data_IF_798542765985
#
_entry.id   IF_798542765985
#
_cell.length_a   1.000
_cell.length_b   1.000
_cell.length_c   1.000
_cell.angle_alpha   90.00
_cell.angle_beta   90.00
_cell.angle_gamma   90.00
#
_symmetry.space_group_name_H-M   'P 1'
#
loop_
_entity.id
_entity.type
_entity.pdbx_description
1 polymer ?
#
# COMPACT_ATOMS: atom_id res chain seq x y z
N UNK A 1 -0.22 -48.45 84.05
CA UNK A 1 -1.13 -48.51 82.77
C UNK A 1 -0.83 -47.12 81.93
N UNK A 2 0.04 -46.96 81.10
CA UNK A 2 0.73 -45.74 80.36
C UNK A 2 -0.10 -45.35 79.11
N UNK A 3 -0.72 -44.35 78.76
CA UNK A 3 -1.07 -43.97 77.75
C UNK A 3 -0.41 -43.03 76.81
N UNK A 4 -0.09 -43.51 75.33
CA UNK A 4 0.87 -43.19 74.38
C UNK A 4 -0.32 -42.29 73.74
N UNK A 5 -0.06 -40.97 73.66
CA UNK A 5 -0.28 -40.17 72.57
C UNK A 5 0.12 -40.53 71.29
N UNK A 6 -0.21 -40.19 70.24
CA UNK A 6 0.18 -40.16 68.83
C UNK A 6 -0.17 -39.18 68.19
N UNK A 7 0.71 -37.98 67.89
CA UNK A 7 0.43 -36.72 67.15
C UNK A 7 0.73 -36.91 65.90
N UNK A 8 -0.23 -36.85 65.24
CA UNK A 8 -0.40 -37.04 63.99
C UNK A 8 -0.30 -35.61 63.35
N UNK A 9 1.45 -35.16 62.59
CA UNK A 9 1.45 -34.08 62.13
C UNK A 9 0.86 -33.97 60.41
N UNK A 10 0.15 -33.52 60.25
CA UNK A 10 -0.49 -33.01 59.21
C UNK A 10 0.62 -31.83 58.14
N UNK A 11 0.80 -32.62 57.02
CA UNK A 11 1.60 -31.91 56.12
C UNK A 11 1.12 -30.77 54.93
N UNK A 12 0.79 -29.45 55.30
CA UNK A 12 0.31 -28.52 54.78
C UNK A 12 1.09 -28.12 53.54
N UNK A 13 1.16 -28.61 51.73
CA UNK A 13 1.87 -28.12 51.01
C UNK A 13 1.16 -26.84 50.63
N UNK A 14 1.89 -25.84 50.75
CA UNK A 14 1.33 -24.39 50.37
C UNK A 14 1.75 -24.52 48.57
N UNK A 15 1.25 -24.55 47.92
CA UNK A 15 1.21 -24.34 46.46
C UNK A 15 1.20 -22.83 46.10
N UNK A 16 2.45 -22.64 46.05
CA UNK A 16 3.53 -21.35 45.61
C UNK A 16 3.01 -20.51 44.79
N UNK A 17 1.48 -19.86 44.70
CA UNK A 17 1.33 -19.81 43.09
C UNK A 17 2.11 -18.34 42.72
N UNK A 18 2.90 -18.82 41.98
CA UNK A 18 4.05 -17.33 41.57
C UNK A 18 2.97 -16.60 40.57
N UNK A 19 3.38 -15.16 40.82
CA UNK A 19 2.57 -14.28 39.72
C UNK A 19 3.26 -14.55 38.70
N UNK A 20 2.35 -14.69 37.62
CA UNK A 20 2.80 -14.49 36.09
C UNK A 20 2.77 -13.25 36.14
N UNK A 21 3.94 -12.63 35.86
CA UNK A 21 4.34 -11.41 35.35
C UNK A 21 3.63 -11.19 33.86
N UNK A 22 2.26 -10.46 34.03
CA UNK A 22 1.70 -9.79 33.03
C UNK A 22 2.65 -8.74 32.27
N UNK A 23 3.87 -9.15 30.96
CA UNK A 23 4.78 -8.14 30.77
C UNK A 23 3.72 -7.38 30.10
N UNK A 24 3.40 -5.79 30.31
CA UNK A 24 2.99 -4.63 29.26
C UNK A 24 3.60 -5.03 27.71
N UNK A 25 2.27 -4.96 26.76
CA UNK A 25 2.59 -4.54 25.89
C UNK A 25 3.21 -3.75 24.74
N UNK A 26 3.92 -4.10 24.11
CA UNK A 26 4.44 -3.22 23.24
C UNK A 26 3.49 -2.66 22.01
N UNK A 27 4.09 -1.31 21.90
CA UNK A 27 2.73 0.15 21.17
C UNK A 27 3.66 0.19 20.27
N UNK A 28 3.10 0.00 18.82
CA UNK A 28 2.70 0.41 17.51
C UNK A 28 1.67 1.23 17.03
N UNK A 29 1.83 2.07 16.19
CA UNK A 29 0.99 2.93 15.41
C UNK A 29 1.33 2.70 13.67
N UNK A 30 0.38 2.38 12.92
CA UNK A 30 0.56 2.07 11.62
C UNK A 30 -0.44 2.81 10.93
N UNK A 31 0.14 3.71 10.04
CA UNK A 31 -0.61 4.75 8.91
C UNK A 31 -0.40 3.67 7.70
N UNK A 32 -1.93 3.68 7.33
CA UNK A 32 -2.37 3.17 6.12
C UNK A 32 -3.22 4.14 5.48
N UNK A 33 -2.95 3.85 3.74
CA UNK A 33 -4.04 4.79 3.37
C UNK A 33 -5.66 4.48 3.43
N UNK A 34 -6.27 5.87 3.25
CA UNK A 34 -8.54 6.11 3.56
C UNK A 34 -8.53 5.44 2.02
N UNK A 35 -8.07 4.25 1.87
CA UNK A 35 -8.68 3.71 0.51
C UNK A 35 -9.75 2.26 0.94
N UNK A 36 -10.53 1.93 0.21
CA UNK A 36 -11.71 0.88 0.56
C UNK A 36 -10.99 -0.83 0.52
N UNK A 37 -10.25 -0.56 -0.53
CA UNK A 37 -9.18 -2.23 -0.86
C UNK A 37 -8.49 -1.94 0.26
N UNK A 38 -7.33 -1.02 0.34
CA UNK A 38 -6.57 -1.10 2.01
C UNK A 38 -7.26 -1.29 3.19
N UNK A 39 -8.40 -0.69 3.36
CA UNK A 39 -9.44 -1.15 4.37
C UNK A 39 -9.57 -2.61 4.68
N UNK A 40 -10.00 -3.14 3.37
CA UNK A 40 -9.87 -4.70 3.64
C UNK A 40 -8.86 -5.36 3.49
N UNK A 41 -7.72 -5.32 3.43
CA UNK A 41 -6.44 -6.03 3.87
C UNK A 41 -6.41 -5.97 5.44
N UNK A 42 -6.65 -4.99 6.22
CA UNK A 42 -6.38 -4.81 7.94
C UNK A 42 -7.62 -4.97 8.31
N UNK A 43 -8.96 -4.93 7.86
CA UNK A 43 -10.31 -5.14 8.86
C UNK A 43 -10.06 -6.40 9.45
N UNK A 44 -9.14 -7.28 9.60
CA UNK A 44 -9.33 -8.28 10.71
C UNK A 44 -8.39 -7.96 11.85
N UNK A 45 -7.28 -7.23 11.32
CA UNK A 45 -6.61 -6.29 12.56
C UNK A 45 -7.41 -5.52 13.25
N UNK A 46 -8.16 -4.17 12.83
CA UNK A 46 -9.09 -3.49 13.25
C UNK A 46 -10.10 -4.10 14.26
N UNK A 47 -10.90 -5.02 13.48
CA UNK A 47 -11.66 -5.79 14.00
C UNK A 47 -11.56 -6.80 14.78
N UNK A 48 -9.89 -7.02 15.34
CA UNK A 48 -9.93 -7.92 16.17
C UNK A 48 -9.67 -9.41 16.12
N UNK A 49 -9.81 -10.08 14.68
CA UNK A 49 -9.98 -11.23 14.26
C UNK A 49 -8.47 -11.40 14.58
N UNK A 50 -7.15 -10.73 14.06
CA UNK A 50 -5.72 -11.14 14.49
C UNK A 50 -5.53 -10.14 15.58
N UNK A 51 -5.34 -10.76 16.42
CA UNK A 51 -4.34 -10.30 17.69
C UNK A 51 -2.89 -10.71 18.46
N UNK A 52 -2.24 -9.71 19.23
CA UNK A 52 -1.30 -10.44 19.92
C UNK A 52 -1.20 -10.60 21.30
N UNK A 53 -0.37 -10.97 21.68
CA UNK A 53 -0.15 -11.29 23.63
C UNK A 53 1.31 -9.86 23.54
N UNK A 54 1.84 -9.78 22.81
CA UNK A 54 2.91 -8.73 23.14
C UNK A 54 2.87 -7.43 22.25
N UNK A 55 1.77 -7.02 21.36
CA UNK A 55 1.74 -6.03 20.99
C UNK A 55 0.67 -5.69 20.76
N UNK A 56 0.51 -4.36 21.17
CA UNK A 56 -0.66 -3.16 21.08
C UNK A 56 -0.71 -2.48 19.93
N UNK A 57 -1.18 -2.84 18.91
CA UNK A 57 -1.39 -2.09 17.28
C UNK A 57 -2.71 -0.99 16.95
N UNK A 58 -2.18 0.11 17.21
CA UNK A 58 -3.17 1.39 16.68
C UNK A 58 -2.83 1.23 15.23
N UNK A 59 -4.02 1.07 14.32
CA UNK A 59 -4.29 1.81 13.00
C UNK A 59 -4.54 2.84 12.64
N UNK A 60 -4.57 4.03 11.83
CA UNK A 60 -4.63 5.14 11.21
C UNK A 60 -4.86 5.45 9.66
N UNK A 61 -6.05 5.12 9.48
CA UNK A 61 -6.01 5.15 7.95
C UNK A 61 -5.81 7.25 7.42
N UNK A 62 -5.05 7.23 6.91
CA UNK A 62 -4.59 8.66 6.89
C UNK A 62 -5.00 9.15 5.13
N UNK A 63 -5.29 10.29 4.78
CA UNK A 63 -5.17 10.19 3.05
C UNK A 63 -3.78 10.88 2.69
N UNK A 64 -3.53 9.99 1.20
CA UNK A 64 -2.26 9.99 0.68
C UNK A 64 -2.00 10.88 0.59
N UNK A 65 -2.01 12.29 0.53
CA UNK A 65 -1.63 13.91 0.58
C UNK A 65 -0.50 14.16 1.83
N UNK A 66 -1.04 13.55 3.00
CA UNK A 66 -1.06 13.79 3.88
C UNK A 66 0.37 12.74 5.05
N UNK A 67 0.39 11.70 4.29
CA UNK A 67 1.51 11.01 4.24
C UNK A 67 2.98 11.34 4.30
N UNK A 68 3.22 12.33 3.31
CA UNK A 68 4.81 13.10 3.75
C UNK A 68 4.49 14.07 4.83
N UNK A 69 4.03 14.76 5.12
CA UNK A 69 3.95 15.15 6.43
C UNK A 69 4.21 14.64 7.71
N UNK A 70 3.02 13.23 8.05
CA UNK A 70 3.32 12.70 8.89
C UNK A 70 4.36 11.53 9.57
N UNK A 71 5.08 11.26 7.94
CA UNK A 71 6.56 10.78 8.22
C UNK A 71 7.16 11.34 8.79
N UNK A 72 7.38 13.00 8.03
CA UNK A 72 8.36 13.85 8.49
C UNK A 72 8.32 14.59 9.92
N UNK A 73 7.14 14.39 10.43
CA UNK A 73 6.90 14.89 11.80
C UNK A 73 6.71 13.82 12.92
N UNK A 74 7.30 12.08 12.03
CA UNK A 74 7.36 10.94 12.93
C UNK A 74 6.07 10.62 13.61
N UNK A 75 4.87 10.85 13.11
CA UNK A 75 3.31 10.73 13.56
C UNK A 75 3.11 9.50 14.12
N UNK A 76 3.79 8.39 13.72
CA UNK A 76 3.31 7.05 13.62
C UNK A 76 4.77 5.83 13.08
N UNK A 77 5.09 4.91 13.56
CA UNK A 77 5.63 4.02 13.85
C UNK A 77 5.90 3.79 12.58
N UNK A 78 4.88 3.77 11.79
CA UNK A 78 5.16 2.82 11.04
C UNK A 78 4.18 3.60 9.54
N UNK A 79 4.52 3.13 8.26
CA UNK A 79 3.88 3.76 7.31
C UNK A 79 3.59 2.74 6.51
N UNK A 80 2.05 3.15 5.59
CA UNK A 80 2.07 2.29 4.19
C UNK A 80 2.76 4.00 3.01
N UNK A 81 3.63 3.74 2.26
CA UNK A 81 3.96 4.61 1.47
C UNK A 81 4.00 4.39 0.26
N UNK A 82 4.45 5.13 -0.70
CA UNK A 82 4.87 4.99 -2.66
C UNK A 82 6.18 4.52 -2.27
N UNK A 83 6.70 3.32 -2.98
CA UNK A 83 8.00 2.78 -3.17
C UNK A 83 9.31 3.90 -3.73
N UNK A 84 8.59 5.03 -4.39
CA UNK A 84 9.42 6.69 -4.26
C UNK A 84 9.75 7.10 -3.23
N UNK A 85 8.77 7.38 -2.17
CA UNK A 85 8.78 7.91 -1.24
C UNK A 85 10.10 7.87 -0.36
N UNK A 86 10.57 6.32 -0.61
CA UNK A 86 12.04 6.24 0.28
C UNK A 86 13.12 7.27 0.19
N UNK A 87 13.34 7.37 -1.08
CA UNK A 87 14.57 8.03 -1.42
C UNK A 87 13.99 9.54 -1.65
N UNK A 88 12.90 9.99 -1.34
CA UNK A 88 12.09 11.18 -1.64
C UNK A 88 12.33 11.77 -0.07
N UNK A 89 12.16 10.76 1.08
CA UNK A 89 12.28 11.00 2.34
C UNK A 89 13.45 11.13 2.62
N UNK A 90 14.79 10.51 2.18
CA UNK A 90 16.05 10.19 2.31
C UNK A 90 16.46 11.97 2.07
N UNK A 91 16.33 12.17 0.93
CA UNK A 91 16.32 13.35 0.40
C UNK A 91 16.40 14.64 1.05
N UNK A 92 15.60 14.38 2.46
CA UNK A 92 15.00 15.36 3.31
C UNK A 92 15.60 15.03 4.74
N UNK A 93 16.68 14.67 4.60
CA UNK A 93 17.22 13.65 5.93
C UNK A 93 16.41 12.72 6.61
N UNK A 94 15.09 12.18 6.13
CA UNK A 94 14.94 11.52 6.85
C UNK A 94 14.93 9.89 6.47
N UNK A 95 15.45 9.10 7.37
CA UNK A 95 16.42 7.89 7.58
C UNK A 95 15.11 7.11 7.75
N UNK A 96 14.98 6.38 6.43
CA UNK A 96 13.01 4.97 6.53
C UNK A 96 14.00 4.19 6.15
N UNK A 97 13.52 2.94 6.31
CA UNK A 97 13.70 1.67 5.57
C UNK A 97 12.51 0.99 5.68
N UNK A 98 12.59 0.14 4.20
CA UNK A 98 11.25 -0.69 3.76
C UNK A 98 11.53 -2.01 4.81
N UNK A 99 9.95 -2.23 5.84
CA UNK A 99 10.34 -3.52 6.22
C UNK A 99 9.15 -4.46 5.42
N UNK A 100 8.19 -4.08 4.44
CA UNK A 100 7.54 -4.93 3.97
C UNK A 100 7.12 -4.39 1.96
N UNK A 101 6.60 -5.46 1.54
CA UNK A 101 5.69 -4.91 0.49
C UNK A 101 4.30 -4.87 0.67
N UNK A 102 3.54 -3.36 0.24
CA UNK A 102 2.49 -3.06 0.72
C UNK A 102 1.21 -3.74 -0.25
N UNK A 103 1.31 -2.68 -1.23
CA UNK A 103 0.43 -3.37 -2.53
C UNK A 103 1.62 -3.95 -3.83
N UNK A 104 0.88 -5.63 -4.23
CA UNK A 104 1.72 -5.28 -5.39
C UNK A 104 0.42 -5.60 -6.56
N UNK A 105 0.32 -5.23 -7.56
CA UNK A 105 -0.37 -5.51 -8.35
C UNK A 105 -0.37 -6.93 -9.13
N UNK A 106 -1.32 -7.65 -9.61
CA UNK A 106 -1.36 -8.54 -10.40
C UNK A 106 -0.29 -8.06 -11.93
N UNK A 107 0.33 -8.55 -12.24
CA UNK A 107 0.73 -9.29 -13.37
C UNK A 107 0.43 -7.65 -14.99
N UNK A 108 -1.35 -8.01 -14.70
CA UNK A 108 -1.84 -7.03 -15.32
C UNK A 108 -3.10 -6.55 -14.67
N UNK A 109 -3.39 -5.38 -13.94
CA UNK A 109 -3.96 -4.71 -12.54
C UNK A 109 -5.09 -4.49 -13.80
N UNK A 110 -6.54 -4.55 -13.69
CA UNK A 110 -7.63 -5.00 -14.71
C UNK A 110 -7.82 -2.67 -14.35
N UNK A 111 -7.91 -2.61 -15.26
CA UNK A 111 -8.73 -1.04 -15.58
C UNK A 111 -6.98 0.19 -15.18
N UNK A 112 -6.16 0.12 -14.89
CA UNK A 112 -4.75 0.66 -14.60
C UNK A 112 -4.66 1.14 -15.77
N UNK A 113 -4.58 2.04 -15.77
CA UNK A 113 -4.38 2.91 -17.44
C UNK A 113 -4.96 4.09 -17.41
N UNK A 114 -5.06 4.84 -18.90
CA UNK A 114 -5.49 6.54 -19.09
C UNK A 114 -6.83 6.60 -19.16
N UNK A 115 -7.77 6.76 -18.78
CA UNK A 115 -9.47 7.17 -19.25
C UNK A 115 -9.52 8.31 -19.63
N UNK A 116 -10.84 8.35 -20.63
CA UNK A 116 -11.54 9.68 -21.13
C UNK A 116 -12.62 9.46 -20.90
N UNK A 117 -14.02 10.65 -21.66
CA UNK A 117 -15.19 10.18 -21.54
C UNK A 117 -15.23 9.01 -22.91
N UNK A 118 -16.58 8.16 -22.82
CA UNK A 118 -17.08 7.28 -23.64
C UNK A 118 -16.95 8.06 -25.37
N UNK A 119 -17.20 9.22 -25.48
CA UNK A 119 -17.64 9.96 -26.78
C UNK A 119 -16.46 10.85 -27.54
N UNK A 120 -15.53 10.93 -26.00
CA UNK A 120 -14.29 11.69 -26.92
C UNK A 120 -13.30 11.08 -28.05
N UNK A 121 -13.13 12.18 -29.06
CA UNK A 121 -12.77 11.79 -30.63
C UNK A 121 -11.13 11.03 -30.30
N UNK A 122 -10.63 10.56 -29.41
CA UNK A 122 -9.40 9.94 -28.67
C UNK A 122 -9.19 8.64 -29.57
N UNK A 123 -8.33 8.24 -30.02
CA UNK A 123 -8.38 6.87 -30.11
C UNK A 123 -6.74 5.85 -29.38
N UNK A 124 -6.22 6.74 -29.03
CA UNK A 124 -4.38 6.25 -28.64
C UNK A 124 -4.28 7.31 -27.83
N UNK A 125 -3.16 7.24 -26.94
CA UNK A 125 -2.41 8.01 -26.45
C UNK A 125 -1.82 9.41 -27.19
N UNK A 126 -1.41 9.13 -27.92
CA UNK A 126 -1.26 9.94 -29.44
C UNK A 126 -2.12 11.51 -29.67
N UNK A 127 -3.40 10.81 -30.03
CA UNK A 127 -4.32 11.86 -30.03
C UNK A 127 -4.48 12.88 -28.44
N UNK A 128 -3.58 12.78 -27.10
CA UNK A 128 -3.67 13.53 -26.03
C UNK A 128 -2.80 14.31 -26.16
N UNK A 129 -1.65 14.61 -27.59
CA UNK A 129 -0.40 15.13 -27.46
C UNK A 129 -1.52 16.73 -27.52
N UNK A 130 -0.50 17.43 -26.65
CA UNK A 130 -1.58 18.94 -26.22
C UNK A 130 -2.21 19.46 -25.68
N UNK A 131 -2.90 18.29 -24.66
CA UNK A 131 -3.71 17.95 -24.14
C UNK A 131 -3.79 17.61 -22.64
N UNK A 132 -4.76 18.10 -21.50
CA UNK A 132 -4.71 17.96 -20.09
C UNK A 132 -5.32 16.64 -19.63
N UNK A 133 -3.87 16.08 -19.12
CA UNK A 133 -4.35 14.68 -18.57
C UNK A 133 -4.10 15.06 -16.91
N UNK A 134 -5.43 14.53 -15.99
CA UNK A 134 -5.66 14.72 -14.96
C UNK A 134 -4.69 13.47 -14.10
N UNK A 135 -4.19 13.70 -12.71
CA UNK A 135 -3.94 12.97 -11.86
C UNK A 135 -4.00 13.50 -10.65
N UNK A 136 -3.75 12.61 -9.54
CA UNK A 136 -3.93 12.51 -8.35
C UNK A 136 -2.56 13.12 -7.76
N UNK A 137 -1.53 12.68 -7.84
CA UNK A 137 0.24 13.00 -7.47
C UNK A 137 0.76 12.75 -8.24
N UNK A 138 1.45 14.09 -8.77
CA UNK A 138 2.48 13.76 -10.30
C UNK A 138 3.61 13.50 -9.80
N UNK A 139 3.69 13.15 -8.29
CA UNK A 139 5.16 12.59 -7.92
C UNK A 139 4.82 11.11 -6.93
N UNK A 140 3.98 10.65 -7.28
CA UNK A 140 3.87 9.39 -7.07
C UNK A 140 4.06 7.95 -7.98
N UNK A 141 4.36 7.14 -7.07
CA UNK A 141 4.81 5.83 -7.93
C UNK A 141 3.77 5.49 -9.04
N UNK A 142 2.24 5.25 -8.83
CA UNK A 142 1.49 5.10 -9.42
C UNK A 142 1.94 5.90 -11.11
N UNK A 143 1.83 7.14 -10.60
CA UNK A 143 2.27 8.41 -12.00
C UNK A 143 3.54 7.84 -12.73
N UNK A 144 4.22 8.20 -12.07
CA UNK A 144 5.76 7.24 -12.54
C UNK A 144 5.22 6.07 -14.25
N UNK A 145 4.53 5.20 -13.41
CA UNK A 145 4.64 4.24 -13.82
C UNK A 145 3.99 4.27 -15.37
N UNK A 146 2.66 5.19 -14.84
CA UNK A 146 1.68 5.80 -16.36
C UNK A 146 2.27 6.44 -17.43
N UNK A 147 3.59 7.24 -16.73
CA UNK A 147 4.43 7.77 -17.52
C UNK A 147 5.64 7.13 -18.39
N UNK A 148 6.27 5.69 -17.79
CA UNK A 148 6.65 4.09 -18.41
C UNK A 148 5.69 4.08 -19.45
N UNK A 149 4.63 3.99 -19.46
CA UNK A 149 3.90 2.59 -20.37
C UNK A 149 3.74 3.83 -21.41
N UNK A 150 2.97 5.26 -21.18
CA UNK A 150 2.93 6.26 -22.22
C UNK A 150 4.34 6.29 -23.55
N UNK A 151 5.67 6.74 -22.21
CA UNK A 151 6.67 6.71 -22.98
C UNK A 151 6.97 5.25 -23.67
N UNK A 152 7.11 4.29 -23.27
CA UNK A 152 7.73 2.77 -23.63
C UNK A 152 6.91 2.16 -25.17
N UNK A 153 5.25 2.63 -25.12
CA UNK A 153 4.59 1.97 -25.88
C UNK A 153 4.57 2.81 -27.27
N UNK A 154 4.09 4.38 -26.70
CA UNK A 154 3.94 5.14 -27.83
C UNK A 154 5.03 6.27 -28.44
N UNK A 155 6.28 6.66 -27.63
CA UNK A 155 7.37 6.96 -27.97
C UNK A 155 7.16 8.52 -27.66
N UNK A 156 6.83 8.99 -26.98
CA UNK A 156 6.11 10.51 -26.93
C UNK A 156 7.11 10.74 -25.45
N UNK A 157 7.24 12.41 -25.43
CA UNK A 157 8.09 12.92 -23.94
C UNK A 157 6.63 13.15 -23.05
N UNK A 158 6.82 12.35 -22.06
CA UNK A 158 6.44 12.28 -20.89
C UNK A 158 6.92 13.47 -19.55
N UNK A 159 7.61 14.46 -20.33
CA UNK A 159 8.24 15.59 -19.22
C UNK A 159 7.06 16.35 -18.66
N UNK A 160 6.93 16.44 -17.30
CA UNK A 160 6.37 17.77 -16.89
C UNK A 160 6.35 19.11 -17.41
N UNK A 161 7.48 19.25 -17.75
CA UNK A 161 7.54 20.77 -18.65
C UNK A 161 8.53 20.56 -19.81
N UNK A 162 7.10 21.01 -21.06
CA UNK A 162 7.61 21.10 -22.35
C UNK A 162 7.51 18.90 -22.87
N UNK A 163 6.60 18.36 -22.24
CA UNK A 163 6.52 17.22 -23.18
C UNK A 163 5.72 17.55 -23.71
N UNK A 164 4.78 16.32 -24.34
CA UNK A 164 3.76 16.19 -25.19
C UNK A 164 2.50 16.33 -24.80
N UNK A 165 2.21 16.19 -23.35
CA UNK A 165 1.22 16.40 -22.42
C UNK A 165 1.15 17.54 -21.25
N UNK A 166 -0.08 17.95 -20.78
CA UNK A 166 -0.19 19.32 -19.97
C UNK A 166 -0.58 18.13 -18.63
N UNK A 167 0.29 18.15 -17.77
CA UNK A 167 -0.27 17.15 -17.05
C UNK A 167 -0.65 18.12 -15.46
N UNK A 168 -1.65 17.57 -14.93
CA UNK A 168 -1.95 18.46 -13.84
C UNK A 168 -2.09 17.67 -12.64
N UNK A 169 -2.33 18.43 -11.79
CA UNK A 169 -2.44 17.52 -10.33
C UNK A 169 -4.35 17.87 -9.84
N UNK A 170 -4.84 16.79 -9.32
CA UNK A 170 -6.40 17.49 -8.87
C UNK A 170 -6.19 16.03 -7.91
N UNK A 171 -7.07 16.95 -6.66
CA UNK A 171 -7.46 15.34 -5.37
C UNK A 171 -8.29 14.70 -6.26
N UNK A 172 -7.25 13.31 -5.95
CA UNK A 172 -8.61 12.38 -6.37
C UNK A 172 -10.04 12.02 -6.65
N UNK A 173 -10.69 12.46 -5.53
CA UNK A 173 -12.49 12.92 -5.51
C UNK A 173 -12.73 13.99 -6.91
N UNK A 174 -12.56 14.31 -6.97
CA UNK A 174 -12.12 15.40 -8.26
C UNK A 174 -11.76 15.19 -10.18
N UNK A 175 -10.85 13.44 -10.17
CA UNK A 175 -10.87 13.33 -11.42
C UNK A 175 -12.00 13.41 -12.43
N UNK A 176 -13.11 12.31 -11.69
CA UNK A 176 -14.41 12.25 -12.90
C UNK A 176 -15.14 12.93 -13.30
N UNK A 177 -15.38 14.18 -12.22
CA UNK A 177 -16.24 15.59 -12.31
C UNK A 177 -15.09 16.50 -13.46
N UNK A 178 -14.28 16.74 -13.36
CA UNK A 178 -12.94 17.34 -14.27
C UNK A 178 -13.03 17.00 -15.72
N UNK A 179 -13.07 15.22 -15.65
CA UNK A 179 -13.37 15.02 -17.09
C UNK A 179 -14.51 14.84 -17.68
N UNK A 180 -15.45 15.02 -16.66
CA UNK A 180 -17.22 15.05 -17.68
C UNK A 180 -17.38 16.43 -17.79
N UNK A 181 -16.76 17.16 -17.43
CA UNK A 181 -17.08 18.58 -17.59
C UNK A 181 -16.10 19.36 -18.60
N UNK A 182 -14.90 18.77 -19.29
CA UNK A 182 -14.12 19.14 -19.93
C UNK A 182 -13.02 19.52 -19.56
N UNK A 183 -12.93 19.80 -18.27
CA UNK A 183 -11.76 20.33 -17.71
C UNK A 183 -10.43 19.89 -17.57
N UNK A 184 -10.36 18.75 -18.00
CA UNK A 184 -9.30 18.17 -18.45
C UNK A 184 -9.70 16.82 -19.06
N UNK A 185 -9.00 16.46 -20.39
CA UNK A 185 -8.99 15.48 -21.58
C UNK A 185 -8.84 14.14 -21.13
N UNK A 186 -8.49 13.81 -20.38
CA UNK A 186 -8.08 12.43 -20.05
C UNK A 186 -7.73 12.63 -18.31
N UNK A 187 -8.17 11.40 -17.46
CA UNK A 187 -7.29 11.26 -16.26
C UNK A 187 -6.37 9.72 -15.89
N UNK A 188 -6.04 10.29 -14.95
CA UNK A 188 -5.56 8.44 -14.02
C UNK A 188 -6.43 8.64 -12.63
N UNK A 189 -7.19 7.18 -12.95
CA UNK A 189 -8.25 6.86 -11.97
C UNK A 189 -7.85 5.96 -10.72
N UNK A 190 -8.48 6.09 -9.94
CA UNK A 190 -8.00 5.42 -8.52
C UNK A 190 -8.70 3.92 -8.54
N UNK A 191 -8.49 3.24 -7.72
CA UNK A 191 -8.92 1.54 -7.64
C UNK A 191 -10.36 1.47 -8.11
N UNK A 192 -10.79 2.48 -7.23
CA UNK A 192 -12.50 2.44 -7.12
C UNK A 192 -13.12 2.76 -8.11
N UNK A 193 -12.84 4.44 -8.26
CA UNK A 193 -12.91 4.99 -10.00
C UNK A 193 -12.90 4.23 -11.10
N UNK A 194 -11.72 3.39 -11.50
CA UNK A 194 -11.45 2.64 -11.98
C UNK A 194 -12.77 1.20 -12.53
N UNK A 195 -12.93 0.72 -10.99
CA UNK A 195 -13.50 -0.02 -11.58
C UNK A 195 -15.34 0.42 -11.58
N UNK A 196 -15.68 1.67 -10.76
CA UNK A 196 -16.81 2.26 -11.53
C UNK A 196 -17.22 3.12 -12.94
N UNK A 197 -15.72 3.22 -13.55
CA UNK A 197 -15.67 3.52 -15.16
C UNK A 197 -15.68 2.17 -15.84
N UNK A 198 -15.53 1.24 -14.99
CA UNK A 198 -15.45 0.03 -15.91
C UNK A 198 -16.81 -0.78 -15.84
N UNK A 199 -17.94 -0.28 -15.02
CA UNK A 199 -19.25 -0.91 -14.68
C UNK A 199 -20.31 0.26 -15.54
N UNK A 200 -19.79 1.27 -15.38
CA UNK A 200 -20.76 2.38 -16.00
C UNK A 200 -20.44 2.64 -17.64
N UNK A 201 -20.92 3.74 -18.14
CA UNK A 201 -20.82 4.24 -19.67
C UNK A 201 -20.23 5.28 -19.89
N UNK A 202 -19.75 6.22 -18.78
CA UNK A 202 -19.85 7.40 -18.86
C UNK A 202 -17.94 7.92 -19.72
N UNK A 203 -17.31 6.73 -18.92
CA UNK A 203 -15.77 6.70 -19.48
C UNK A 203 -15.03 5.54 -20.15
N UNK A 204 -13.98 5.68 -21.06
CA UNK A 204 -13.20 4.17 -21.52
C UNK A 204 -12.15 4.16 -21.42
N UNK A 205 -11.45 3.38 -20.86
CA UNK A 205 -10.03 3.10 -20.86
C UNK A 205 -9.76 3.47 -22.08
N UNK A 206 -8.53 4.70 -22.47
CA UNK A 206 -7.99 4.73 -23.47
C UNK A 206 -6.41 4.39 -23.64
N UNK A 207 -5.38 4.18 -22.65
CA UNK A 207 -4.61 3.63 -22.21
C UNK A 207 -4.64 2.17 -21.00
N UNK A 208 -4.69 1.04 -21.87
CA UNK A 208 -4.23 0.54 -21.04
C UNK A 208 -2.65 0.33 -20.58
N UNK A 209 -2.29 0.73 -19.39
CA UNK A 209 -0.85 1.12 -19.13
C UNK A 209 -0.83 -0.42 -18.46
N UNK A 210 -1.43 -1.12 -17.97
CA UNK A 210 -1.53 -2.30 -17.62
C UNK A 210 -0.15 -3.27 -18.41
N UNK A 211 -0.80 -3.69 -19.70
CA UNK A 211 -0.98 -4.22 -20.66
C UNK A 211 0.76 -3.76 -20.77
N UNK A 212 0.99 -2.54 -21.05
CA UNK A 212 1.66 -1.78 -22.21
C UNK A 212 2.86 -1.77 -21.28
N UNK A 213 2.80 -2.04 -19.76
CA UNK A 213 3.94 -2.34 -18.53
C UNK A 213 4.45 -3.77 -18.95
N UNK A 214 3.73 -4.58 -18.57
CA UNK A 214 4.24 -6.20 -18.73
C UNK A 214 5.26 -6.88 -19.47
N UNK A 215 5.44 -5.84 -20.56
CA UNK A 215 6.91 -6.23 -21.49
C UNK A 215 8.14 -5.48 -20.87
N UNK A 216 8.04 -4.51 -20.03
CA UNK A 216 8.95 -3.69 -19.49
C UNK A 216 9.10 -4.38 -18.53
N UNK A 217 8.62 -4.85 -17.42
CA UNK A 217 8.80 -5.35 -16.37
C UNK A 217 8.93 -6.51 -15.99
N UNK A 218 7.93 -7.41 -16.83
CA UNK A 218 8.28 -9.11 -16.97
C UNK A 218 7.97 -9.88 -15.15
N UNK A 219 7.35 -8.74 -14.39
CA UNK A 219 6.96 -9.20 -13.13
C UNK A 219 5.87 -8.00 -12.20
N UNK A 220 4.96 -8.82 -11.57
CA UNK A 220 3.67 -7.48 -10.89
C UNK A 220 4.75 -6.37 -10.79
N UNK A 221 4.13 -5.33 -10.74
CA UNK A 221 4.75 -3.80 -10.53
C UNK A 221 4.15 -3.63 -8.89
N UNK A 222 5.38 -2.98 -8.17
CA UNK A 222 4.91 -2.67 -6.87
C UNK A 222 4.79 -1.27 -6.70
N UNK A 223 3.48 -0.44 -6.29
CA UNK A 223 2.98 0.86 -5.95
C UNK A 223 3.45 1.43 -4.25
N UNK A 224 3.01 0.52 -3.64
CA UNK A 224 3.54 0.92 -2.15
C UNK A 224 4.05 -0.40 -1.32
N UNK A 225 5.10 0.59 -0.57
CA UNK A 225 5.77 -0.43 0.63
C UNK A 225 5.31 -0.16 2.01
N UNK A 226 5.80 -0.61 2.99
CA UNK A 226 5.30 -0.36 4.41
C UNK A 226 7.07 0.13 4.66
N UNK A 227 7.17 0.94 5.53
CA UNK A 227 8.49 1.68 6.16
C UNK A 227 8.37 1.97 7.26
N UNK A 228 9.82 2.24 8.13
CA UNK A 228 9.77 2.48 9.29
C UNK A 228 11.01 3.20 10.03
N UNK A 229 11.18 3.85 11.15
CA UNK A 229 12.06 4.36 11.44
C UNK A 229 13.43 3.38 11.99
N UNK A 230 14.64 2.98 11.36
CA UNK A 230 15.88 2.12 12.22
C UNK A 230 15.84 2.15 13.12
N UNK A 231 15.78 3.42 14.13
CA UNK A 231 16.24 3.69 15.49
C UNK A 231 15.10 3.09 16.14
N UNK A 232 13.49 3.53 15.87
CA UNK A 232 12.52 2.64 16.46
C UNK A 232 12.75 1.37 16.56
N UNK A 233 12.59 0.62 15.34
CA UNK A 233 12.97 -0.73 14.77
C UNK A 233 14.21 -1.47 15.93
N UNK A 234 15.27 -1.08 16.50
CA UNK A 234 16.08 -0.87 17.06
C UNK A 234 16.68 -1.05 18.26
N UNK A 235 15.42 -0.34 18.74
CA UNK A 235 14.69 0.10 20.20
C UNK A 235 13.60 -1.65 20.54
N UNK A 236 13.10 -1.68 19.33
CA UNK A 236 11.60 -2.48 19.76
C UNK A 236 11.39 -4.07 18.50
N UNK A 237 12.58 -4.58 18.39
CA UNK A 237 12.99 -5.52 16.64
C UNK A 237 11.88 -6.62 16.59
N UNK A 238 11.23 -7.44 18.24
CA UNK A 238 10.52 -7.96 18.16
C UNK A 238 9.16 -7.76 18.31
N UNK A 239 8.38 -6.28 18.75
CA UNK A 239 7.29 -5.77 17.97
C UNK A 239 7.09 -5.99 16.71
N UNK A 240 8.16 -5.26 15.86
CA UNK A 240 7.92 -4.41 14.14
C UNK A 240 8.14 -6.26 13.53
N UNK A 241 8.47 -7.22 14.20
CA UNK A 241 8.49 -8.35 13.62
C UNK A 241 6.99 -9.29 14.09
N UNK A 242 6.76 -9.06 15.18
CA UNK A 242 4.92 -9.63 15.40
C UNK A 242 4.26 -8.69 14.69
N UNK A 243 4.24 -6.81 13.92
CA UNK A 243 3.35 -6.32 13.76
C UNK A 243 3.30 -6.94 12.01
N UNK A 244 4.38 -7.52 11.70
CA UNK A 244 4.73 -8.07 10.28
C UNK A 244 4.47 -9.09 10.17
N UNK A 245 3.96 -9.79 10.99
CA UNK A 245 3.10 -11.58 11.14
C UNK A 245 1.97 -11.23 10.96
N UNK A 246 1.16 -10.67 12.15
CA UNK A 246 0.47 -10.09 12.32
C UNK A 246 -0.44 -9.15 10.80
N UNK A 247 0.34 -8.44 10.46
CA UNK A 247 -0.55 -7.88 9.19
C UNK A 247 -0.16 -8.94 7.61
N UNK A 248 0.54 -9.73 8.19
CA UNK A 248 0.50 -10.81 7.02
C UNK A 248 -0.65 -11.65 7.39
N UNK A 249 -1.16 -12.35 9.03
CA UNK A 249 -2.39 -13.13 9.04
C UNK A 249 -3.07 -12.19 8.50
N UNK A 250 -3.52 -11.08 8.43
CA UNK A 250 -5.02 -10.22 8.31
C UNK A 250 -4.86 -10.00 6.49
N UNK A 251 -3.61 -10.19 5.94
CA UNK A 251 -3.96 -10.30 4.68
C UNK A 251 -4.98 -11.99 3.89
N UNK A 252 -3.77 -12.53 4.51
CA UNK A 252 -4.34 -14.34 4.08
C UNK A 252 -5.99 -14.74 4.86
N UNK A 253 -6.19 -13.80 6.46
CA UNK A 253 -7.27 -13.97 6.93
C UNK A 253 -8.79 -13.90 6.07
N UNK A 254 -8.15 -12.26 4.93
CA UNK A 254 -8.56 -11.86 4.12
C UNK A 254 -8.95 -12.70 3.01
N UNK A 255 -8.08 -13.48 2.55
CA UNK A 255 -8.32 -14.25 1.19
C UNK A 255 -9.04 -15.36 1.47
N UNK A 256 -8.73 -15.54 2.86
CA UNK A 256 -9.79 -17.08 2.87
C UNK A 256 -10.91 -16.89 3.71
N UNK A 257 -11.27 -15.54 4.18
CA UNK A 257 -12.80 -15.36 4.44
C UNK A 257 -13.48 -14.44 4.04
N UNK A 258 -13.02 -13.95 2.40
CA UNK A 258 -13.42 -13.00 1.32
C UNK A 258 -14.53 -12.33 1.44
N UNK A 259 -15.39 -13.72 2.15
CA UNK A 259 -17.31 -13.03 1.77
C UNK A 259 -18.02 -12.04 3.63
N UNK A 260 -16.73 -12.88 4.56
CA UNK A 260 -17.22 -11.87 5.59
C UNK A 260 -16.63 -10.41 5.56
N UNK A 261 -15.26 -10.81 5.39
CA UNK A 261 -14.69 -9.32 5.02
C UNK A 261 -14.98 -8.22 4.27
N UNK A 262 -15.71 -8.85 3.38
CA UNK A 262 -16.14 -7.91 2.23
C UNK A 262 -17.61 -7.41 2.34
N UNK A 263 -18.29 -8.23 3.28
CA UNK A 263 -19.69 -7.94 3.23
C UNK A 263 -19.53 -6.93 4.26
N UNK A 264 -18.38 -7.26 5.83
CA UNK A 264 -18.57 -5.67 6.29
C UNK A 264 -17.76 -4.64 5.88
N UNK A 265 -16.97 -4.70 4.72
CA UNK A 265 -16.14 -3.45 4.33
C UNK A 265 -17.02 -2.73 3.76
N UNK A 266 -17.83 -3.66 2.97
CA UNK A 266 -18.95 -2.88 2.22
C UNK A 266 -19.97 -2.06 2.75
N UNK A 267 -20.60 -2.48 3.50
CA UNK A 267 -21.38 -2.22 4.62
C UNK A 267 -20.75 -0.75 5.81
N UNK A 268 -19.98 -1.05 6.11
CA UNK A 268 -18.69 0.11 6.35
C UNK A 268 -18.51 1.48 5.68
N UNK A 269 -18.24 0.99 4.48
CA UNK A 269 -17.85 2.26 3.24
C UNK A 269 -18.56 2.48 2.68
N UNK A 270 -19.70 2.20 2.09
CA UNK A 270 -20.62 2.17 1.17
C UNK A 270 -20.47 1.55 0.23
N UNK A 271 -19.10 0.82 -0.11
CA UNK A 271 -18.29 0.68 -1.46
C UNK A 271 -19.16 -0.53 -2.13
N UNK A 272 -19.96 -0.98 -3.15
CA UNK A 272 -20.31 -2.32 -3.24
C UNK A 272 -19.28 -3.74 -3.23
N UNK A 273 -20.09 -4.41 -2.65
CA UNK A 273 -18.84 -5.70 -2.34
C UNK A 273 -18.19 -6.25 -3.50
N UNK A 274 -18.69 -6.10 -4.83
CA UNK A 274 -17.91 -6.72 -6.00
C UNK A 274 -16.94 -5.95 -6.00
N UNK A 275 -16.60 -4.58 -5.57
CA UNK A 275 -15.47 -3.80 -6.13
C UNK A 275 -14.21 -4.47 -5.22
N UNK A 276 -14.51 -5.20 -4.27
CA UNK A 276 -13.52 -6.15 -3.47
C UNK A 276 -13.05 -7.42 -3.95
N UNK A 277 -14.06 -8.04 -4.49
CA UNK A 277 -13.77 -9.59 -5.08
C UNK A 277 -13.63 -8.94 -6.01
N UNK A 278 -13.57 -8.13 -7.13
CA UNK A 278 -13.23 -7.69 -8.55
C UNK A 278 -11.73 -7.06 -8.05
N UNK A 279 -11.41 -6.54 -7.22
CA UNK A 279 -10.13 -6.23 -7.25
C UNK A 279 -9.28 -6.62 -6.29
N UNK A 280 -9.63 -7.76 -5.37
CA UNK A 280 -8.44 -8.81 -5.08
C UNK A 280 -7.85 -9.87 -5.99
N UNK A 281 -9.13 -10.65 -6.85
CA UNK A 281 -9.18 -11.05 -7.88
C UNK A 281 -7.93 -10.52 -9.34
N UNK A 282 -8.25 -9.38 -9.36
CA UNK A 282 -8.00 -8.93 -11.21
C UNK A 282 -7.06 -7.44 -10.98
N UNK A 283 -6.94 -7.24 -9.77
CA UNK A 283 -6.15 -5.89 -9.44
C UNK A 283 -4.87 -5.78 -8.86
N UNK A 284 -4.95 -5.85 -7.27
CA UNK A 284 -3.62 -6.40 -6.26
C UNK A 284 -3.86 -7.17 -5.41
N UNK A 285 -2.67 -7.15 -4.74
CA UNK A 285 -2.91 -7.89 -3.27
C UNK A 285 -1.96 -7.31 -2.21
N UNK A 286 -1.82 -7.58 -0.59
CA UNK A 286 -0.88 -7.43 0.06
C UNK A 286 0.11 -7.98 0.64
N UNK A 287 1.14 -8.23 0.29
CA UNK A 287 1.95 -9.87 0.09
C UNK A 287 2.36 -9.21 1.90
N UNK A 288 2.76 -8.33 2.05
CA UNK A 288 3.31 -8.30 3.50
C UNK A 288 4.77 -8.47 3.23
N UNK A 289 5.42 -9.64 3.12
CA UNK A 289 6.49 -10.19 2.78
C UNK A 289 7.18 -9.42 0.85
N UNK A 290 8.62 -9.29 1.24
CA UNK A 290 9.27 -9.21 -0.20
C UNK A 290 9.82 -10.08 -1.18
N UNK A 291 9.00 -10.31 -2.18
CA UNK A 291 10.05 -10.80 -3.12
C UNK A 291 11.38 -10.29 -4.42
N UNK A 292 12.10 -11.24 -4.60
CA UNK A 292 12.71 -11.13 -5.74
C UNK A 292 12.42 -10.03 -6.78
N UNK A 293 11.09 -10.39 -7.25
CA UNK A 293 10.27 -9.60 -8.12
C UNK A 293 9.40 -7.88 -7.40
N UNK A 294 9.59 -7.96 -6.37
CA UNK A 294 9.68 -6.94 -5.87
C UNK A 294 10.46 -5.76 -6.08
N UNK A 295 12.14 -6.51 -5.47
CA UNK A 295 13.19 -5.93 -6.16
C UNK A 295 13.46 -5.51 -7.17
N UNK A 296 12.97 -6.27 -7.85
CA UNK A 296 13.19 -6.09 -9.81
C UNK A 296 12.07 -4.69 -9.63
N UNK A 297 11.10 -4.98 -9.41
CA UNK A 297 10.17 -3.76 -10.04
C UNK A 297 10.75 -2.28 -9.55
N UNK A 298 11.00 -2.34 -7.97
CA UNK A 298 11.48 -0.94 -7.42
C UNK A 298 12.82 -0.82 -8.15
N UNK A 299 13.45 -1.51 -8.42
CA UNK A 299 14.96 -1.00 -9.26
C UNK A 299 14.25 -0.36 -10.73
N UNK A 300 13.72 -1.13 -11.67
CA UNK A 300 12.85 -0.66 -12.67
C UNK A 300 12.36 0.67 -12.39
N UNK A 301 11.66 0.90 -11.23
CA UNK A 301 10.72 2.02 -11.17
C UNK A 301 11.54 3.14 -11.17
N UNK A 302 12.78 3.01 -10.15
CA UNK A 302 13.84 4.14 -9.52
C UNK A 302 15.03 4.52 -10.81
N UNK A 303 15.09 3.76 -11.69
CA UNK A 303 16.01 3.93 -13.01
C UNK A 303 15.06 5.28 -13.76
N UNK A 304 13.84 4.85 -13.85
CA UNK A 304 13.08 5.83 -14.72
C UNK A 304 12.60 6.62 -13.82
N UNK A 305 12.34 6.36 -12.72
CA UNK A 305 11.93 7.95 -11.73
C UNK A 305 13.09 8.85 -12.04
N UNK A 306 14.69 8.54 -12.18
CA UNK A 306 15.49 9.31 -12.11
C UNK A 306 15.37 9.99 -13.23
N UNK A 307 15.41 9.04 -14.76
CA UNK A 307 15.04 9.34 -15.68
C UNK A 307 14.48 10.67 -15.88
N UNK A 308 13.01 11.19 -15.42
CA UNK A 308 12.31 11.87 -15.13
C UNK A 308 12.27 12.96 -14.25
N UNK A 309 13.38 12.76 -13.36
CA UNK A 309 13.43 14.22 -12.09
C UNK A 309 12.75 13.83 -10.84
N UNK A 310 12.20 12.36 -10.76
CA UNK A 310 11.38 12.35 -9.86
C UNK A 310 12.22 11.95 -8.64
N UNK A 311 13.47 11.01 -8.56
CA UNK A 311 14.88 10.66 -7.55
C UNK A 311 15.90 11.43 -8.27
N UNK A 312 16.65 11.82 -7.24
CA UNK A 312 18.04 12.16 -7.62
C UNK A 312 18.90 10.97 -7.78
N UNK A 313 18.36 9.42 -6.90
CA UNK A 313 19.30 8.24 -6.62
C UNK A 313 17.99 6.97 -6.67
N UNK A 314 19.00 5.99 -6.72
CA UNK A 314 18.41 4.69 -6.36
C UNK A 314 18.74 4.38 -4.95
N UNK A 315 18.22 3.93 -4.13
CA UNK A 315 18.79 3.50 -2.71
C UNK A 315 19.34 2.03 -3.10
N UNK A 316 20.65 2.30 -1.88
CA UNK A 316 20.85 0.83 -1.72
C UNK A 316 19.90 0.20 -1.14
N UNK A 317 18.79 -0.55 -2.41
CA UNK A 317 18.50 -1.92 -1.31
C UNK A 317 18.64 -2.46 -0.39
N UNK A 318 20.38 -2.99 -0.32
CA UNK A 318 20.90 -3.43 1.17
C UNK A 318 20.72 -2.88 2.27
N UNK A 319 20.79 -1.11 2.27
CA UNK A 319 20.87 -0.61 3.21
C UNK A 319 18.98 -0.38 3.58
N UNK A 320 18.48 -0.26 2.42
CA UNK A 320 17.35 0.39 2.45
C UNK A 320 15.92 -0.58 2.81
N UNK A 321 16.35 -1.76 3.34
CA UNK A 321 15.43 -3.11 3.63
C UNK A 321 16.07 -3.55 4.92
N UNK A 322 15.06 -3.41 5.67
CA UNK A 322 15.16 -4.08 7.24
C UNK A 322 15.69 -5.65 6.63
N UNK A 323 17.03 -6.05 7.50
CA UNK A 323 17.69 -7.50 7.39
C UNK A 323 16.40 -8.79 8.01
N UNK A 324 15.29 -7.91 8.78
CA UNK A 324 14.22 -8.74 9.64
C UNK A 324 12.87 -8.84 9.03
N UNK A 325 12.61 -8.02 7.62
CA UNK A 325 11.51 -8.51 6.99
C UNK A 325 11.21 -9.76 6.58
N UNK A 326 9.76 -9.68 6.15
CA UNK A 326 9.50 -11.03 5.51
C UNK A 326 10.01 -11.27 4.35
N UNK A 327 10.36 -12.52 4.31
CA UNK A 327 11.07 -12.84 2.91
C UNK A 327 9.84 -13.82 2.10
N UNK A 328 9.36 -13.98 0.57
CA UNK A 328 9.33 -15.25 0.23
C UNK A 328 10.22 -15.73 -0.39
#
# INVERSE_FOLDING_TARGET
MTVRLVATGALTFALAVLPTAVFAKDKLTFATYLEPAHLSAFWPLINGKIKSDTLDLEIKNIAIEATGQAMATKQYDVFETGALNLEQAAAQGLKLQMIGTALRYKLVPLGFGIWVKADAPYKSALDLKGKTVGSYALRSTVFALQRVALENKYKVNVALDGGDFKFVQLPSPNLPGALTTGRIDAATFSHLQSYQARKGNEFRLLVNSAEDLKDVYGVPMITSIFVAYPERMAEMPDAYRELLRMMKASSDYTLAHQDEVFTAVSEETKVPKDFFVDWWANYGSFPVSISDGDLKAITIIYDKAKAYGMSKAMPDLKQAIWDKALRE
#
